data_IF_766495418788
#
_entry.id   IF_766495418788
#
_cell.length_a   1.000
_cell.length_b   1.000
_cell.length_c   1.000
_cell.angle_alpha   90.00
_cell.angle_beta   90.00
_cell.angle_gamma   90.00
#
_symmetry.space_group_name_H-M   'P 1'
#
loop_
_entity.id
_entity.type
_entity.pdbx_description
1 polymer ?
#
# COMPACT_ATOMS: atom_id res chain seq x y z
N UNK A 1 28.15 6.51 10.97
CA UNK A 1 27.94 6.23 9.59
C UNK A 1 26.51 5.51 9.17
N UNK A 2 25.70 5.88 10.31
CA UNK A 2 24.25 5.48 10.21
C UNK A 2 23.01 5.44 10.14
N UNK A 3 22.85 7.36 9.76
CA UNK A 3 21.82 8.06 9.74
C UNK A 3 21.24 7.77 7.86
N UNK A 4 22.01 7.25 7.43
CA UNK A 4 21.75 7.51 5.54
C UNK A 4 20.85 6.18 5.43
N UNK A 5 21.14 5.03 5.68
CA UNK A 5 20.59 3.55 6.42
C UNK A 5 19.15 3.98 6.43
N UNK A 6 18.81 4.71 7.18
CA UNK A 6 17.44 4.51 7.92
C UNK A 6 16.56 5.56 7.49
N UNK A 7 16.88 7.18 6.97
CA UNK A 7 16.00 7.61 5.82
C UNK A 7 15.92 6.52 4.48
N UNK A 8 16.89 5.73 3.94
CA UNK A 8 16.91 4.90 3.10
C UNK A 8 15.26 4.05 2.89
N UNK A 9 15.55 3.29 4.47
CA UNK A 9 14.59 2.64 4.52
C UNK A 9 13.00 2.97 5.04
N UNK A 10 13.02 3.80 5.99
CA UNK A 10 11.95 4.61 5.87
C UNK A 10 11.14 5.17 4.24
N UNK A 11 12.27 5.72 3.19
CA UNK A 11 11.97 6.39 1.71
C UNK A 11 11.66 4.79 0.95
N UNK A 12 12.43 3.96 1.62
CA UNK A 12 11.75 2.11 0.93
C UNK A 12 10.51 1.96 0.68
N UNK A 13 10.49 1.88 -0.80
CA UNK A 13 8.83 1.97 -1.03
C UNK A 13 8.11 0.71 -0.61
N UNK A 14 6.53 1.48 0.48
CA UNK A 14 5.95 0.74 1.08
C UNK A 14 5.01 -0.39 -0.34
N UNK A 15 5.46 0.02 -0.94
CA UNK A 15 4.56 -0.99 -2.31
C UNK A 15 5.89 -1.75 -2.93
N UNK A 16 5.73 -3.20 -3.35
CA UNK A 16 6.56 -3.69 -3.99
C UNK A 16 6.26 -3.61 -5.51
N UNK A 17 7.03 -4.11 -6.61
CA UNK A 17 6.75 -3.30 -7.83
C UNK A 17 5.68 -4.57 -8.41
N UNK A 18 5.42 -5.50 -7.46
CA UNK A 18 4.45 -6.56 -7.99
C UNK A 18 3.31 -5.54 -7.77
N UNK A 19 2.96 -5.08 -6.34
CA UNK A 19 1.57 -4.50 -6.04
C UNK A 19 1.60 -2.75 -6.55
N UNK A 20 2.67 -2.24 -7.17
CA UNK A 20 2.31 -1.38 -7.83
C UNK A 20 1.92 -1.48 -9.85
N UNK A 21 2.73 -2.88 -10.09
CA UNK A 21 1.94 -3.24 -11.34
C UNK A 21 0.82 -3.43 -11.04
N UNK A 22 0.28 -4.76 -9.85
CA UNK A 22 -1.57 -4.47 -10.13
C UNK A 22 -2.92 -2.97 -10.00
N UNK A 23 -2.15 -2.28 -9.62
CA UNK A 23 -2.10 -0.88 -9.12
C UNK A 23 -2.51 0.04 -10.32
N UNK A 24 -1.67 -0.13 -11.19
CA UNK A 24 -1.76 0.25 -12.31
C UNK A 24 -2.70 -0.39 -13.40
N UNK A 25 -2.52 -1.79 -13.62
CA UNK A 25 -3.37 -3.07 -13.87
C UNK A 25 -4.69 -1.93 -13.83
N UNK A 26 -5.41 -2.86 -12.25
CA UNK A 26 -6.33 -1.98 -11.71
C UNK A 26 -7.23 -0.69 -12.01
N UNK A 27 -5.78 -0.26 -12.15
CA UNK A 27 -6.99 1.78 -12.80
C UNK A 27 -6.96 1.74 -13.86
N UNK A 28 -6.13 0.80 -14.73
CA UNK A 28 -6.41 1.36 -16.22
C UNK A 28 -7.76 0.26 -16.39
N UNK A 29 -7.72 -0.52 -16.08
CA UNK A 29 -8.87 -1.81 -16.29
C UNK A 29 -10.23 -0.97 -15.93
N UNK A 30 -10.12 -0.20 -14.57
CA UNK A 30 -11.26 0.63 -14.15
C UNK A 30 -11.68 1.56 -15.27
N UNK A 31 -10.82 2.51 -15.38
CA UNK A 31 -10.55 3.18 -16.30
C UNK A 31 -11.63 2.95 -17.41
N UNK A 32 -11.30 1.80 -18.00
CA UNK A 32 -11.94 0.73 -19.35
C UNK A 32 -13.05 0.95 -19.34
N UNK A 33 -13.59 0.11 -18.07
CA UNK A 33 -15.11 -0.09 -17.51
C UNK A 33 -16.04 0.99 -17.18
N UNK A 34 -14.99 1.91 -16.62
CA UNK A 34 -16.35 3.02 -16.95
C UNK A 34 -16.84 4.15 -18.00
N UNK A 35 -15.51 4.20 -18.67
CA UNK A 35 -15.40 4.98 -20.18
C UNK A 35 -16.81 3.78 -20.85
N UNK A 36 -16.84 2.24 -20.82
CA UNK A 36 -17.36 1.20 -21.41
C UNK A 36 -19.23 1.64 -21.03
N UNK A 37 -19.07 1.65 -19.43
CA UNK A 37 -20.24 2.20 -18.61
C UNK A 37 -20.77 3.13 -18.98
N UNK A 38 -20.01 4.14 -18.83
CA UNK A 38 -20.86 5.59 -18.84
C UNK A 38 -20.34 6.36 -20.56
N UNK A 39 -19.83 6.22 -21.32
CA UNK A 39 -19.44 6.67 -22.43
C UNK A 39 -20.56 5.84 -23.57
N UNK A 40 -21.02 4.74 -23.14
CA UNK A 40 -22.11 3.91 -24.36
C UNK A 40 -20.88 3.69 -24.97
N UNK A 41 -19.60 3.57 -24.58
CA UNK A 41 -19.04 3.18 -26.15
C UNK A 41 -18.88 1.56 -26.14
N UNK A 42 -20.08 1.03 -26.05
CA UNK A 42 -20.19 -0.40 -26.72
C UNK A 42 -20.40 -0.47 -27.97
N UNK A 43 -19.79 -0.86 -28.88
CA UNK A 43 -20.08 -0.81 -30.39
C UNK A 43 -21.52 -1.64 -30.51
N UNK A 44 -22.53 -0.91 -30.94
CA UNK A 44 -24.01 -1.51 -31.20
C UNK A 44 -23.68 -2.23 -32.96
N UNK A 45 -22.76 -1.93 -34.10
CA UNK A 45 -22.13 -2.86 -35.08
C UNK A 45 -20.72 -2.62 -34.84
N UNK A 46 -20.50 -3.31 -35.50
CA UNK A 46 -18.77 -3.57 -36.40
C UNK A 46 -19.47 -3.80 -37.62
N UNK A 47 -19.57 -2.47 -38.79
CA UNK A 47 -19.93 -3.24 -40.20
C UNK A 47 -18.83 -3.33 -40.84
N UNK A 48 -17.50 -3.42 -40.23
CA UNK A 48 -16.80 -4.56 -41.45
C UNK A 48 -16.66 -6.27 -40.73
N UNK A 49 -17.59 -6.56 -40.28
CA UNK A 49 -17.65 -7.68 -39.72
C UNK A 49 -19.30 -8.54 -40.25
N UNK A 50 -19.90 -7.64 -40.40
CA UNK A 50 -21.57 -8.13 -40.59
C UNK A 50 -22.33 -8.32 -39.60
N UNK A 51 -21.83 -8.44 -38.05
CA UNK A 51 -22.13 -8.89 -36.64
C UNK A 51 -22.73 -7.72 -36.74
N UNK A 52 -24.85 -7.55 -36.11
CA UNK A 52 -24.93 -6.93 -35.29
C UNK A 52 -25.57 -7.15 -34.15
N UNK A 53 -24.51 -6.58 -33.03
CA UNK A 53 -24.61 -7.02 -31.44
C UNK A 53 -26.16 -6.70 -30.74
N UNK A 54 -26.91 -7.74 -30.53
CA UNK A 54 -27.57 -7.72 -29.65
C UNK A 54 -27.50 -6.99 -28.22
N UNK A 55 -28.80 -6.95 -27.55
CA UNK A 55 -28.70 -6.20 -26.33
C UNK A 55 -27.87 -7.23 -25.23
N UNK A 56 -28.69 -8.26 -25.96
CA UNK A 56 -27.99 -9.07 -24.27
C UNK A 56 -26.62 -9.49 -24.73
N UNK A 57 -26.01 -9.06 -25.80
CA UNK A 57 -24.48 -9.30 -25.99
C UNK A 57 -23.91 -8.62 -25.13
N UNK A 58 -24.29 -7.09 -25.37
CA UNK A 58 -23.56 -6.04 -24.62
C UNK A 58 -24.19 -6.29 -22.85
N UNK A 59 -25.32 -6.56 -22.27
CA UNK A 59 -24.92 -7.42 -21.19
C UNK A 59 -24.17 -8.53 -21.00
N UNK A 60 -23.85 -9.06 -21.60
CA UNK A 60 -22.83 -10.14 -20.85
C UNK A 60 -21.30 -9.30 -21.30
N UNK A 61 -20.94 -8.85 -22.11
CA UNK A 61 -19.59 -8.18 -22.16
C UNK A 61 -19.50 -7.41 -20.96
N UNK A 62 -20.34 -6.65 -20.81
CA UNK A 62 -20.56 -5.84 -19.52
C UNK A 62 -20.30 -6.70 -18.17
N UNK A 63 -20.70 -8.04 -17.84
CA UNK A 63 -20.49 -8.84 -17.01
C UNK A 63 -19.01 -9.20 -16.56
N UNK A 64 -18.60 -9.36 -18.47
CA UNK A 64 -17.46 -9.70 -18.38
C UNK A 64 -16.09 -8.93 -17.75
N UNK A 65 -16.23 -7.63 -18.11
CA UNK A 65 -15.51 -6.86 -18.09
C UNK A 65 -15.72 -6.76 -16.09
N UNK A 66 -16.58 -6.57 -15.61
CA UNK A 66 -16.95 -6.18 -14.74
C UNK A 66 -16.32 -7.56 -13.85
N UNK A 67 -16.96 -8.69 -14.36
CA UNK A 67 -15.51 -9.79 -13.25
C UNK A 67 -14.41 -9.74 -13.08
N UNK A 68 -13.45 -9.17 -14.31
CA UNK A 68 -12.25 -8.91 -14.64
C UNK A 68 -11.90 -7.47 -13.58
N UNK A 69 -12.75 -6.39 -13.99
CA UNK A 69 -12.48 -5.88 -12.43
C UNK A 69 -12.51 -6.33 -11.47
N UNK A 70 -13.41 -7.03 -10.86
CA UNK A 70 -13.26 -7.42 -9.65
C UNK A 70 -12.05 -8.65 -8.88
N UNK A 71 -11.75 -9.32 -10.41
CA UNK A 71 -10.47 -10.24 -10.19
C UNK A 71 -9.09 -9.46 -9.63
N UNK A 72 -8.95 -8.17 -10.39
CA UNK A 72 -8.05 -7.17 -10.41
C UNK A 72 -8.20 -6.78 -8.87
N UNK A 73 -9.19 -6.02 -8.31
CA UNK A 73 -9.63 -5.64 -6.97
C UNK A 73 -9.61 -6.89 -5.53
N UNK A 74 -9.62 -8.20 -5.81
CA UNK A 74 -9.25 -8.98 -4.95
C UNK A 74 -8.01 -9.12 -4.80
N UNK A 75 -6.94 -9.36 -6.12
CA UNK A 75 -5.24 -9.65 -6.49
C UNK A 75 -4.76 -8.41 -5.98
N UNK A 76 -5.02 -6.95 -6.30
CA UNK A 76 -4.87 -5.87 -5.63
C UNK A 76 -4.56 -5.59 -4.04
N UNK A 77 -5.93 -6.75 -3.67
CA UNK A 77 -5.80 -6.68 -2.15
C UNK A 77 -5.11 -7.48 -1.28
N UNK A 78 -5.17 -8.77 -2.41
CA UNK A 78 -3.99 -9.80 -1.61
C UNK A 78 -2.50 -9.16 -1.85
N UNK A 79 -1.96 -8.92 -2.94
CA UNK A 79 -0.62 -8.18 -2.72
C UNK A 79 -0.36 -6.86 -2.14
N UNK A 80 -0.91 -5.81 -1.75
CA UNK A 80 -1.10 -5.39 -0.80
C UNK A 80 -1.29 -5.49 0.29
N UNK A 81 -2.22 -6.25 1.28
CA UNK A 81 -2.25 -7.07 2.27
C UNK A 81 -0.83 -7.68 2.63
N UNK A 82 0.25 -8.32 1.98
CA UNK A 82 1.27 -8.73 1.94
C UNK A 82 2.33 -7.61 1.99
N UNK A 83 2.09 -6.56 1.18
CA UNK A 83 3.55 -5.52 1.13
C UNK A 83 3.22 -4.91 2.80
N UNK A 84 1.97 -4.96 2.96
CA UNK A 84 1.88 -3.68 3.86
C UNK A 84 1.94 -4.71 5.30
N UNK A 85 1.57 -5.76 5.43
CA UNK A 85 2.19 -6.81 6.31
C UNK A 85 4.04 -6.75 6.27
N UNK A 86 4.58 -7.02 5.24
CA UNK A 86 5.85 -6.83 5.66
C UNK A 86 6.37 -5.57 5.58
N UNK A 87 6.37 -4.80 5.50
CA UNK A 87 6.52 -3.56 6.02
C UNK A 87 6.61 -3.13 7.42
N UNK A 88 5.20 -3.33 8.00
CA UNK A 88 4.99 -3.66 9.27
C UNK A 88 6.22 -4.49 10.02
N UNK A 89 6.42 -5.34 9.43
CA UNK A 89 7.26 -6.30 10.08
C UNK A 89 8.54 -5.72 9.77
N UNK A 90 9.46 -5.15 8.82
CA UNK A 90 10.50 -4.31 8.74
C UNK A 90 10.52 -2.98 9.59
N UNK A 91 9.49 -2.38 9.78
CA UNK A 91 9.33 -0.96 10.73
C UNK A 91 9.86 -2.12 12.37
N UNK A 92 9.23 -2.74 12.81
CA UNK A 92 9.35 -3.93 14.18
C UNK A 92 10.81 -4.48 14.11
N UNK A 93 11.50 -4.74 13.27
CA UNK A 93 13.19 -5.45 13.46
C UNK A 93 13.87 -4.00 13.12
N UNK A 94 13.75 -3.33 12.63
CA UNK A 94 14.64 -1.59 12.77
C UNK A 94 14.57 -1.25 13.92
N UNK A 95 12.93 -1.13 14.44
CA UNK A 95 13.29 -0.54 15.87
C UNK A 95 13.36 -1.78 16.89
N UNK A 96 13.28 -2.99 17.05
CA UNK A 96 14.08 -3.75 17.95
C UNK A 96 15.68 -3.68 17.65
N UNK A 97 16.81 -3.56 16.40
CA UNK A 97 17.63 -3.74 15.79
C UNK A 97 18.38 -2.63 16.53
N UNK A 98 17.69 -1.41 16.35
CA UNK A 98 18.12 0.13 16.92
C UNK A 98 18.39 0.14 18.50
N UNK A 99 17.53 -0.64 19.05
CA UNK A 99 17.70 -0.68 20.22
C UNK A 99 18.74 -1.56 20.90
N UNK A 100 18.66 -2.41 20.08
CA UNK A 100 20.24 -3.18 20.39
C UNK A 100 21.25 -2.85 20.49
N UNK A 101 21.71 -1.74 19.27
CA UNK A 101 22.50 -1.51 19.07
C UNK A 101 22.70 -0.31 19.52
N UNK A 102 21.84 0.72 20.04
CA UNK A 102 21.92 1.75 21.36
C UNK A 102 21.90 1.21 22.51
N UNK A 103 21.90 -0.01 23.07
CA UNK A 103 22.14 -0.65 23.93
C UNK A 103 24.13 -1.00 23.86
N UNK A 104 24.33 -1.93 22.36
CA UNK A 104 25.49 -2.56 22.96
C UNK A 104 26.83 -1.24 22.70
N UNK A 105 26.69 0.05 21.99
CA UNK A 105 27.40 1.18 21.87
C UNK A 105 27.64 1.56 23.29
N UNK A 106 26.57 1.83 24.30
CA UNK A 106 26.24 2.28 25.63
C UNK A 106 27.14 1.44 26.53
N UNK A 107 27.18 -0.23 26.49
CA UNK A 107 27.74 -1.12 27.55
C UNK A 107 29.63 -0.92 26.58
N UNK A 108 29.34 -0.48 25.39
CA UNK A 108 31.08 -0.60 24.74
C UNK A 108 31.91 0.93 25.20
N UNK A 109 31.13 1.73 25.25
CA UNK A 109 31.68 3.06 25.82
C UNK A 109 31.37 3.61 27.40
N UNK A 110 30.56 2.26 28.35
CA UNK A 110 30.27 2.32 29.47
C UNK A 110 32.15 2.06 30.05
N UNK A 111 32.75 3.08 30.64
CA UNK A 111 33.72 2.64 31.93
C UNK A 111 33.29 1.99 32.93
N UNK A 112 33.23 0.89 33.80
CA UNK A 112 32.39 1.03 34.57
C UNK A 112 33.16 2.35 35.86
N UNK A 113 32.52 2.74 36.33
CA UNK A 113 32.81 3.84 37.44
C UNK A 113 32.77 3.21 38.63
N UNK A 114 33.65 2.32 39.59
CA UNK A 114 33.08 1.90 40.78
C UNK A 114 32.39 2.64 41.86
N UNK A 115 31.03 2.37 42.22
CA UNK A 115 30.38 2.89 43.26
C UNK A 115 28.91 3.35 43.11
N UNK A 116 28.58 3.38 41.74
CA UNK A 116 26.44 3.88 41.80
C UNK A 116 25.80 2.90 40.80
N UNK A 117 25.52 1.45 41.59
CA UNK A 117 25.37 0.68 40.83
C UNK A 117 24.18 0.46 39.94
N UNK A 118 22.95 1.19 39.68
CA UNK A 118 22.18 1.40 38.88
C UNK A 118 21.11 2.20 38.77
N UNK A 119 20.66 3.25 39.58
CA UNK A 119 19.83 4.41 39.55
C UNK A 119 20.12 5.40 38.21
N UNK A 120 21.27 5.29 37.81
CA UNK A 120 22.22 6.50 37.16
C UNK A 120 21.72 5.69 35.47
N UNK A 121 21.99 4.19 35.18
CA UNK A 121 21.90 3.96 34.01
C UNK A 121 20.49 3.80 33.78
N UNK A 122 18.99 3.73 34.18
CA UNK A 122 18.19 3.73 34.48
C UNK A 122 17.68 5.24 33.88
N UNK A 123 18.27 5.89 34.12
CA UNK A 123 17.96 7.93 33.73
C UNK A 123 18.50 8.23 32.58
N UNK A 124 19.64 7.83 31.88
CA UNK A 124 20.13 7.92 30.96
C UNK A 124 19.69 7.08 29.49
N UNK A 125 18.86 5.49 30.04
CA UNK A 125 18.52 4.77 29.09
C UNK A 125 16.94 5.76 29.00
N UNK A 126 16.27 6.35 29.70
CA UNK A 126 15.24 6.81 29.88
C UNK A 126 15.20 7.88 28.55
N UNK A 127 16.14 8.78 28.61
CA UNK A 127 16.43 9.81 28.08
C UNK A 127 16.55 9.29 26.38
N UNK A 128 17.10 8.58 26.19
CA UNK A 128 17.25 7.95 24.63
C UNK A 128 16.21 7.64 23.77
N UNK A 129 15.60 6.96 24.61
CA UNK A 129 13.83 6.63 24.54
C UNK A 129 12.90 7.67 23.93
N UNK A 130 12.84 8.84 25.22
CA UNK A 130 12.37 9.66 24.47
C UNK A 130 12.47 10.33 23.34
N UNK A 131 13.28 10.67 23.04
CA UNK A 131 13.93 11.44 21.95
C UNK A 131 13.68 10.03 20.48
N UNK A 132 13.54 9.35 20.75
CA UNK A 132 13.77 7.74 19.44
C UNK A 132 12.25 8.26 19.09
N UNK A 133 11.22 8.43 20.18
CA UNK A 133 10.17 8.40 20.48
C UNK A 133 9.23 9.70 19.30
N UNK A 134 10.13 10.77 19.46
CA UNK A 134 9.65 12.32 18.81
C UNK A 134 9.69 11.76 17.62
N UNK A 135 10.75 11.32 17.05
CA UNK A 135 11.08 10.98 15.50
C UNK A 135 10.43 10.22 14.96
N UNK A 136 9.64 9.16 15.46
CA UNK A 136 8.54 8.01 15.26
C UNK A 136 7.22 8.91 14.85
N UNK A 137 7.39 9.98 15.80
CA UNK A 137 6.02 10.60 15.83
C UNK A 137 5.68 11.76 14.44
N UNK A 138 6.96 12.23 13.89
CA UNK A 138 7.02 13.22 12.64
C UNK A 138 6.76 12.66 11.53
N UNK A 139 7.57 11.36 11.51
CA UNK A 139 7.66 10.21 9.90
C UNK A 139 6.05 9.46 9.66
N UNK A 140 5.51 9.28 10.88
CA UNK A 140 4.44 8.32 10.58
C UNK A 140 3.18 8.93 10.05
N UNK A 141 2.98 10.70 9.58
CA UNK A 141 1.93 10.86 9.16
C UNK A 141 1.88 11.20 7.20
N UNK A 142 2.84 10.91 7.16
CA UNK A 142 3.44 11.21 5.39
C UNK A 142 3.06 9.93 5.04
N UNK A 143 3.67 8.80 5.89
CA UNK A 143 3.60 7.13 5.78
C UNK A 143 1.95 6.59 5.49
N UNK A 144 1.30 7.08 6.63
CA UNK A 144 -0.04 7.03 6.65
C UNK A 144 -0.90 7.68 5.43
N UNK A 145 -0.59 8.36 5.12
CA UNK A 145 -1.09 9.36 4.27
C UNK A 145 -0.91 8.49 2.78
N UNK A 146 0.36 8.14 2.59
CA UNK A 146 1.16 7.77 1.35
C UNK A 146 0.09 5.94 1.27
N UNK A 147 0.43 5.14 2.55
CA UNK A 147 -0.47 3.94 2.54
C UNK A 147 -2.03 4.16 1.96
N UNK A 148 -2.71 5.13 2.56
CA UNK A 148 -4.20 5.45 2.24
C UNK A 148 -4.51 5.82 0.98
N UNK A 149 -3.48 6.51 0.14
CA UNK A 149 -3.53 6.67 -1.64
C UNK A 149 -2.92 5.65 -2.02
N UNK A 150 -2.02 4.82 -1.68
CA UNK A 150 -1.42 3.62 -2.28
C UNK A 150 -2.88 2.47 -2.36
N UNK A 151 -3.05 2.22 -1.17
CA UNK A 151 -4.17 1.38 -0.96
C UNK A 151 -5.60 1.49 -1.25
N UNK A 152 -5.97 2.22 -0.79
CA UNK A 152 -7.56 2.95 -0.58
C UNK A 152 -8.09 3.65 -1.97
N UNK A 153 -7.48 4.74 -2.89
CA UNK A 153 -7.79 5.39 -3.58
C UNK A 153 -7.79 3.93 -5.18
N UNK A 154 -6.96 3.06 -5.29
CA UNK A 154 -7.51 2.09 -6.33
C UNK A 154 -8.39 1.31 -6.20
N UNK A 155 -8.84 0.76 -5.00
CA UNK A 155 -10.08 -0.07 -4.31
C UNK A 155 -11.14 0.98 -4.36
N UNK A 156 -11.28 2.06 -4.09
CA UNK A 156 -12.47 2.89 -4.45
C UNK A 156 -13.00 2.89 -5.85
N UNK A 157 -11.90 3.31 -6.75
CA UNK A 157 -12.12 3.49 -7.92
C UNK A 157 -12.32 2.02 -9.26
N UNK A 158 -11.86 1.11 -8.57
CA UNK A 158 -12.26 -0.31 -8.68
C UNK A 158 -13.95 -0.68 -8.29
N UNK A 159 -13.82 -0.59 -6.73
CA UNK A 159 -15.45 -0.76 -6.41
C UNK A 159 -16.37 0.41 -7.77
N UNK A 160 -15.97 1.24 -7.50
CA UNK A 160 -16.96 2.48 -8.28
C UNK A 160 -17.09 1.99 -9.80
N UNK A 161 -16.13 1.46 -9.95
CA UNK A 161 -15.93 0.79 -11.31
C UNK A 161 -17.35 -0.15 -11.63
N UNK A 162 -16.70 -1.14 -10.92
CA UNK A 162 -17.75 -2.67 -10.34
C UNK A 162 -18.78 -2.44 -10.37
N UNK A 163 -19.28 -1.36 -9.41
CA UNK A 163 -20.89 -0.94 -9.48
C UNK A 163 -21.17 -0.23 -10.81
N UNK A 164 -21.05 0.76 -11.78
CA UNK A 164 -21.18 1.23 -12.59
C UNK A 164 -21.00 0.20 -13.90
N UNK A 165 -20.30 -1.16 -13.94
CA UNK A 165 -20.74 -2.04 -14.92
C UNK A 165 -21.76 -2.78 -14.61
N UNK A 166 -21.97 -3.23 -13.32
CA UNK A 166 -22.97 -3.99 -12.73
C UNK A 166 -24.50 -3.41 -13.19
N UNK A 167 -24.77 -2.23 -13.02
CA UNK A 167 -25.85 -1.30 -12.91
C UNK A 167 -25.76 -1.38 -14.11
N UNK A 168 -24.81 -0.73 -15.18
CA UNK A 168 -25.23 -0.57 -16.96
C UNK A 168 -25.78 -1.80 -17.59
N UNK A 169 -25.35 -3.42 -16.80
CA UNK A 169 -25.80 -4.79 -17.12
C UNK A 169 -26.83 -4.91 -16.79
N UNK A 170 -27.48 -4.62 -15.90
CA UNK A 170 -28.60 -4.80 -15.27
C UNK A 170 -29.92 -3.86 -15.88
N UNK A 171 -29.62 -2.41 -16.26
CA UNK A 171 -30.65 -1.54 -17.25
C UNK A 171 -30.54 -2.34 -18.42
#
# INVERSE_FOLDING_TARGET
MTNHNFEQSLLRDALSDVARKERRSLLGISLFGITLSIGGMVPSKIPSLGIEFQLADHRILLLIVAFIVFYFIVAFIIYAASDYLSWKLEIKSWALEKAISENEEVYRNYCPQPGTPEEEIERDMGKLHKKNRLYFRLVAPTSIIRALFDFGLPIAVGAFALFLLVRAAAG
#
